data_IF_947523885658
#
_entry.id   IF_947523885658
#
_cell.length_a   1.000
_cell.length_b   1.000
_cell.length_c   1.000
_cell.angle_alpha   90.00
_cell.angle_beta   90.00
_cell.angle_gamma   90.00
#
_symmetry.space_group_name_H-M   'P 1'
#
loop_
_entity.id
_entity.type
_entity.pdbx_description
1 polymer ?
#
# COMPACT_ATOMS: atom_id res chain seq x y z
N UNK A 1 19.47 33.21 -7.50
CA UNK A 1 18.16 32.80 -7.41
C UNK A 1 18.90 30.35 -7.12
N UNK A 2 18.51 30.07 -5.84
CA UNK A 2 18.95 28.66 -6.13
C UNK A 2 18.30 27.87 -6.54
N UNK A 3 17.98 27.11 -7.55
CA UNK A 3 17.50 26.03 -8.12
C UNK A 3 17.12 25.21 -6.68
N UNK A 4 16.04 25.10 -5.98
CA UNK A 4 15.77 23.95 -4.89
C UNK A 4 15.37 22.64 -6.23
N UNK A 5 16.83 21.97 -6.10
CA UNK A 5 16.79 20.21 -6.55
C UNK A 5 15.93 19.45 -5.46
N UNK A 6 15.05 19.33 -6.01
CA UNK A 6 13.81 18.58 -5.59
C UNK A 6 14.71 17.20 -5.07
N UNK A 7 14.75 16.52 -4.47
CA UNK A 7 15.22 15.34 -4.43
C UNK A 7 14.67 14.22 -4.74
N UNK A 8 14.87 13.31 -6.21
CA UNK A 8 13.83 12.64 -6.05
C UNK A 8 14.06 11.31 -5.88
N UNK A 9 12.62 11.20 -5.26
CA UNK A 9 12.77 9.77 -4.48
C UNK A 9 12.90 8.63 -4.93
N UNK A 10 13.44 7.41 -4.66
CA UNK A 10 14.20 6.60 -5.49
C UNK A 10 13.17 4.93 -4.71
N UNK A 11 12.35 4.66 -5.78
CA UNK A 11 11.18 4.13 -5.84
C UNK A 11 11.71 2.29 -6.29
N UNK A 12 12.00 1.33 -5.38
CA UNK A 12 11.94 0.37 -6.06
C UNK A 12 10.77 -0.71 -6.05
N UNK A 13 10.50 -1.72 -7.14
CA UNK A 13 9.35 -2.03 -7.15
C UNK A 13 9.77 -3.99 -7.53
N UNK A 14 8.84 -4.37 -6.46
CA UNK A 14 8.93 -5.95 -6.37
C UNK A 14 8.11 -6.58 -6.50
N UNK A 15 7.80 -7.85 -6.75
CA UNK A 15 6.67 -9.09 -6.94
C UNK A 15 7.08 -9.89 -8.47
N UNK A 16 5.97 -10.72 -8.14
CA UNK A 16 5.59 -11.51 -8.90
C UNK A 16 5.11 -11.19 -10.05
N UNK A 17 5.51 -11.61 -11.83
CA UNK A 17 4.59 -10.80 -12.79
C UNK A 17 2.51 -11.48 -12.78
N UNK A 18 2.77 -12.11 -11.59
CA UNK A 18 1.13 -12.44 -11.69
C UNK A 18 0.41 -11.20 -11.23
N UNK A 19 0.95 -10.14 -10.28
CA UNK A 19 0.73 -9.24 -9.34
C UNK A 19 1.16 -7.80 -10.35
N UNK A 20 1.03 -8.29 -11.70
CA UNK A 20 1.09 -6.94 -12.81
C UNK A 20 1.69 -5.58 -12.46
N UNK A 21 3.41 -5.77 -11.88
CA UNK A 21 3.87 -4.84 -11.65
C UNK A 21 4.04 -4.02 -12.63
N UNK A 22 4.38 -4.23 -13.53
CA UNK A 22 4.48 -3.07 -15.31
C UNK A 22 3.01 -2.37 -15.09
N UNK A 23 2.44 -3.00 -14.72
CA UNK A 23 0.66 -1.73 -14.72
C UNK A 23 0.71 -0.89 -13.39
N UNK A 24 1.10 -1.16 -12.30
CA UNK A 24 1.37 -0.48 -11.61
C UNK A 24 2.31 0.83 -11.43
N UNK A 25 3.47 0.32 -12.37
CA UNK A 25 4.56 1.53 -12.38
C UNK A 25 3.97 2.08 -13.32
N UNK A 26 3.06 1.77 -13.98
CA UNK A 26 2.76 2.63 -15.57
C UNK A 26 1.39 3.78 -14.73
N UNK A 27 0.56 3.53 -14.07
CA UNK A 27 -0.49 4.01 -13.03
C UNK A 27 0.45 4.97 -11.90
N UNK A 28 1.52 4.29 -11.49
CA UNK A 28 2.11 5.76 -10.47
C UNK A 28 2.88 6.01 -11.45
N UNK A 29 3.23 5.95 -12.81
CA UNK A 29 4.12 7.64 -13.87
C UNK A 29 2.98 8.55 -14.14
N UNK A 30 1.58 7.84 -14.59
CA UNK A 30 0.59 8.63 -14.93
C UNK A 30 0.63 9.96 -13.60
N UNK A 31 0.63 9.67 -12.53
CA UNK A 31 1.18 10.38 -10.70
C UNK A 31 2.43 10.95 -11.13
N UNK A 32 3.49 11.00 -11.19
CA UNK A 32 4.21 11.77 -11.97
C UNK A 32 5.58 11.49 -10.35
N UNK A 33 4.66 9.60 -10.77
CA UNK A 33 6.15 8.74 -9.58
C UNK A 33 7.04 8.47 -10.43
N UNK A 34 8.04 8.08 -10.48
CA UNK A 34 9.05 7.43 -10.96
C UNK A 34 9.59 6.09 -10.60
N UNK A 35 9.71 5.19 -11.26
CA UNK A 35 9.77 3.81 -10.51
C UNK A 35 11.49 3.82 -11.16
N UNK A 36 12.49 3.48 -10.24
CA UNK A 36 13.80 3.32 -11.01
C UNK A 36 13.41 1.72 -10.95
N UNK A 37 14.47 1.03 -11.89
CA UNK A 37 14.94 -0.24 -11.82
C UNK A 37 16.02 -0.33 -10.59
N UNK A 38 15.68 -1.51 -9.79
CA UNK A 38 16.20 -1.45 -8.61
C UNK A 38 17.62 -2.80 -9.20
N UNK A 39 18.93 -1.88 -9.71
CA UNK A 39 20.37 -2.89 -9.37
C UNK A 39 20.84 -3.50 -8.28
N UNK A 40 22.13 -3.55 -8.06
CA UNK A 40 22.62 -4.68 -6.76
C UNK A 40 22.07 -3.38 -6.03
N UNK A 41 22.27 -1.80 -6.02
CA UNK A 41 22.36 -1.18 -4.98
C UNK A 41 20.94 -0.29 -3.94
N UNK A 42 20.82 -1.64 -3.22
CA UNK A 42 19.66 -1.12 -2.07
C UNK A 42 19.66 -0.02 -1.53
N UNK A 43 20.84 0.23 -1.17
CA UNK A 43 21.34 1.02 0.27
C UNK A 43 20.96 2.58 -0.67
N UNK A 44 20.70 2.91 -1.41
CA UNK A 44 20.02 3.55 -1.97
C UNK A 44 18.87 3.79 -2.80
N UNK A 45 17.90 2.97 -2.25
CA UNK A 45 16.51 2.85 -2.31
C UNK A 45 15.94 3.51 -1.02
N UNK A 46 15.10 4.57 -1.58
CA UNK A 46 14.19 5.17 -0.35
C UNK A 46 12.68 4.84 0.27
N UNK A 47 12.24 3.79 -0.99
CA UNK A 47 11.23 3.22 -0.91
C UNK A 47 11.22 1.95 -1.63
N UNK A 48 10.53 0.64 -0.86
CA UNK A 48 10.75 -0.31 -1.84
C UNK A 48 9.10 -0.67 -1.57
N UNK A 49 8.76 -0.89 -3.08
CA UNK A 49 7.63 -1.57 -2.83
C UNK A 49 7.09 -2.92 -3.46
N UNK A 50 6.29 -3.73 -2.79
CA UNK A 50 6.09 -5.17 -2.85
C UNK A 50 4.48 -5.47 -3.48
N UNK A 51 4.32 -5.31 -4.64
CA UNK A 51 3.03 -5.88 -5.58
C UNK A 51 3.21 -7.38 -5.48
N UNK A 52 1.82 -7.36 -4.44
CA UNK A 52 0.95 -9.32 -3.97
C UNK A 52 0.17 -9.00 -4.70
N UNK A 53 -0.39 -10.42 -5.50
CA UNK A 53 -1.59 -11.06 -6.26
C UNK A 53 -1.93 -12.09 -5.22
N UNK A 54 -3.33 -11.95 -4.59
CA UNK A 54 -3.54 -12.63 -3.19
C UNK A 54 -3.36 -14.32 -3.89
N UNK A 55 -4.38 -14.06 -5.00
CA UNK A 55 -4.20 -15.90 -5.34
C UNK A 55 -3.06 -16.61 -5.83
N UNK A 56 -1.89 -15.60 -6.06
CA UNK A 56 -0.73 -16.47 -6.52
C UNK A 56 -0.04 -16.75 -5.36
N UNK A 57 0.24 -15.92 -4.15
CA UNK A 57 0.50 -16.26 -3.10
C UNK A 57 2.07 -15.09 -2.88
N UNK A 58 2.61 -15.52 -2.14
CA UNK A 58 4.26 -14.27 -2.40
C UNK A 58 5.07 -15.68 -2.49
N UNK A 59 5.92 -15.28 -3.29
CA UNK A 59 7.11 -16.30 -3.53
C UNK A 59 8.33 -16.05 -2.83
N UNK A 60 9.27 -17.19 -3.11
CA UNK A 60 10.38 -17.06 -2.14
C UNK A 60 11.67 -15.85 -2.79
N UNK A 61 11.87 -15.38 -3.20
CA UNK A 61 12.03 -14.51 -4.45
C UNK A 61 11.52 -12.85 -3.45
N UNK A 62 10.19 -12.72 -3.67
CA UNK A 62 9.78 -11.60 -3.19
C UNK A 62 10.21 -11.67 -1.17
N UNK A 63 10.12 -12.47 -1.02
CA UNK A 63 10.40 -12.65 0.27
C UNK A 63 11.85 -12.45 0.82
N UNK A 64 12.75 -12.67 -0.08
CA UNK A 64 14.38 -12.71 0.15
C UNK A 64 14.72 -11.16 -0.54
N UNK A 65 13.92 -10.35 -1.30
CA UNK A 65 13.75 -9.07 -1.51
C UNK A 65 13.41 -8.41 -0.58
N UNK A 66 12.15 -8.65 -0.17
CA UNK A 66 11.89 -8.12 1.24
C UNK A 66 12.40 -8.24 2.78
N UNK A 67 13.17 -9.25 2.93
CA UNK A 67 14.30 -9.21 3.93
C UNK A 67 15.90 -8.62 4.03
N UNK A 68 16.03 -8.16 2.49
CA UNK A 68 17.51 -7.50 1.90
C UNK A 68 17.46 -6.22 2.05
N UNK A 69 15.98 -5.56 2.50
CA UNK A 69 16.26 -4.02 3.26
C UNK A 69 16.05 -3.93 4.85
N UNK A 70 16.00 -4.94 5.70
CA UNK A 70 16.06 -5.14 6.92
C UNK A 70 17.45 -4.36 7.31
N UNK A 71 18.90 -4.77 6.95
CA UNK A 71 19.96 -4.04 7.01
C UNK A 71 19.43 -2.17 6.82
N UNK A 72 18.96 -1.92 6.43
CA UNK A 72 19.33 -0.44 5.83
C UNK A 72 17.89 0.53 5.83
N UNK A 73 16.85 -0.54 7.19
CA UNK A 73 15.37 0.25 7.62
C UNK A 73 14.70 0.91 6.64
N UNK A 74 14.89 0.20 5.27
CA UNK A 74 13.89 1.09 4.20
C UNK A 74 13.24 1.10 4.19
N UNK A 75 12.35 2.23 4.22
CA UNK A 75 10.45 2.06 4.01
C UNK A 75 9.63 1.21 3.07
N UNK A 76 8.91 -0.02 3.23
CA UNK A 76 8.40 -0.41 2.53
C UNK A 76 7.36 -0.68 2.72
N UNK A 77 6.11 -0.71 1.13
CA UNK A 77 4.76 -0.65 1.01
C UNK A 77 4.48 -2.45 0.60
N UNK A 78 3.35 -2.81 1.12
CA UNK A 78 2.77 -4.20 0.71
C UNK A 78 1.60 -3.10 -0.30
N UNK A 79 1.66 -3.36 -1.71
CA UNK A 79 0.62 -3.30 -2.62
C UNK A 79 -0.18 -4.59 -3.12
N UNK A 80 -1.34 -5.38 -2.63
CA UNK A 80 -2.16 -6.11 -2.93
C UNK A 80 -3.20 -5.83 -3.69
N UNK A 81 -2.96 -5.93 -5.00
CA UNK A 81 -3.35 -5.78 -6.41
C UNK A 81 -4.97 -6.58 -6.31
N UNK A 82 -6.39 -6.26 -5.99
CA UNK A 82 -7.53 -6.27 -6.61
C UNK A 82 -7.60 -6.71 -8.02
N UNK A 83 -7.74 -7.84 -8.51
CA UNK A 83 -7.79 -8.90 -9.88
C UNK A 83 -8.94 -9.30 -10.49
N UNK A 84 -9.67 -9.08 -11.33
CA UNK A 84 -10.67 -10.17 -11.82
C UNK A 84 -10.80 -11.37 -11.65
N UNK A 85 -11.78 -11.46 -10.96
CA UNK A 85 -11.77 -13.24 -10.49
C UNK A 85 -10.79 -13.79 -9.69
N UNK A 86 -10.55 -12.55 -8.95
CA UNK A 86 -9.79 -13.13 -8.05
C UNK A 86 -10.34 -13.95 -6.11
N UNK A 87 -10.29 -15.45 -6.07
CA UNK A 87 -10.86 -15.75 -4.79
C UNK A 87 -10.44 -15.48 -3.46
N UNK A 88 -9.24 -15.29 -3.58
CA UNK A 88 -8.51 -14.40 -2.39
C UNK A 88 -8.87 -13.06 -2.34
N UNK A 89 -9.06 -12.33 -1.28
CA UNK A 89 -9.17 -11.16 -1.03
C UNK A 89 -8.04 -10.22 0.04
N UNK A 90 -8.15 -8.90 0.12
CA UNK A 90 -7.31 -8.25 0.58
C UNK A 90 -6.72 -8.76 1.93
N UNK A 91 -8.00 -9.06 2.71
CA UNK A 91 -7.72 -9.37 3.80
C UNK A 91 -6.64 -11.17 4.23
N UNK A 92 -7.08 -11.69 3.12
CA UNK A 92 -6.51 -13.21 2.92
C UNK A 92 -4.64 -12.83 2.50
N UNK A 93 -4.38 -11.76 1.78
CA UNK A 93 -3.33 -11.28 1.60
C UNK A 93 -2.36 -10.71 2.31
N UNK A 94 -3.33 -9.85 3.64
CA UNK A 94 -2.52 -9.39 4.57
C UNK A 94 -2.40 -10.38 5.63
N UNK A 95 -3.20 -11.31 5.54
CA UNK A 95 -2.86 -12.63 6.56
C UNK A 95 -1.68 -13.59 6.08
N UNK A 96 -1.34 -13.91 4.84
CA UNK A 96 -0.26 -14.26 4.69
C UNK A 96 0.95 -13.90 4.53
N UNK A 97 0.95 -12.21 4.24
CA UNK A 97 2.02 -11.45 4.46
C UNK A 97 2.89 -11.47 6.00
N UNK A 98 2.00 -11.15 6.83
CA UNK A 98 1.84 -11.50 8.46
C UNK A 98 2.64 -12.68 8.48
N UNK A 99 2.62 -13.71 7.82
CA UNK A 99 3.86 -14.87 7.94
C UNK A 99 5.50 -15.25 7.51
N UNK A 100 4.99 -14.08 6.91
CA UNK A 100 5.87 -14.13 5.62
C UNK A 100 7.54 -12.97 5.62
N UNK A 101 6.91 -12.13 5.90
CA UNK A 101 6.86 -10.28 6.24
C UNK A 101 7.27 -10.29 7.54
N UNK A 102 7.17 -8.86 7.54
CA UNK A 102 6.99 -8.47 9.18
C UNK A 102 5.16 -7.98 9.03
N UNK A 103 4.77 -7.53 10.45
CA UNK A 103 3.47 -6.73 10.56
C UNK A 103 2.86 -6.11 9.91
N UNK A 104 1.95 -6.57 8.76
CA UNK A 104 1.44 -5.36 8.38
C UNK A 104 0.81 -4.52 9.04
N UNK A 105 0.13 -2.96 9.06
CA UNK A 105 -0.54 -1.99 9.55
C UNK A 105 -1.54 -2.25 8.03
N UNK A 106 -2.46 -1.80 8.23
CA UNK A 106 -4.10 -2.07 7.48
C UNK A 106 -4.66 -0.39 7.75
N UNK A 107 -3.98 0.58 6.96
CA UNK A 107 -4.92 1.51 7.51
C UNK A 107 -6.10 1.85 6.53
N UNK A 108 -6.65 1.14 5.50
CA UNK A 108 -7.50 1.19 5.19
C UNK A 108 -8.47 -0.09 5.02
N UNK A 109 -9.86 0.06 5.18
CA UNK A 109 -10.42 -1.06 4.88
C UNK A 109 -11.04 -1.09 3.43
N UNK A 110 -11.32 -2.35 2.81
CA UNK A 110 -12.13 -2.55 1.14
C UNK A 110 -13.62 -2.55 1.41
N UNK A 111 -14.40 -1.55 1.21
CA UNK A 111 -15.98 -1.74 1.16
C UNK A 111 -16.36 -1.97 -0.07
N UNK A 112 -17.08 -3.03 0.25
CA UNK A 112 -17.34 -4.07 -1.26
C UNK A 112 -19.07 -3.64 -1.90
N UNK A 113 -19.03 -3.44 -3.41
CA UNK A 113 -20.58 -3.32 -3.87
C UNK A 113 -21.61 -4.68 -3.56
N UNK A 114 -22.79 -4.27 -3.87
CA UNK A 114 -23.50 -5.61 -3.88
C UNK A 114 -23.44 -6.68 -4.59
N UNK A 115 -22.45 -6.38 -6.11
CA UNK A 115 -22.12 -6.99 -6.78
C UNK A 115 -20.62 -8.41 -6.33
N UNK A 116 -20.26 -7.51 -4.98
CA UNK A 116 -18.51 -7.96 -4.20
C UNK A 116 -17.41 -7.60 -4.69
N UNK A 117 -17.92 -6.29 -6.03
CA UNK A 117 -16.10 -5.62 -6.25
C UNK A 117 -15.68 -4.73 -5.42
N UNK A 118 -14.68 -4.35 -5.34
CA UNK A 118 -14.55 -3.42 -4.52
C UNK A 118 -14.89 -1.60 -4.94
N UNK A 119 -15.27 -1.19 -3.87
CA UNK A 119 -16.21 0.37 -4.19
C UNK A 119 -15.80 1.56 -4.01
N UNK A 120 -14.93 0.95 -2.42
CA UNK A 120 -14.43 2.24 -1.51
C UNK A 120 -13.66 1.80 -0.94
N UNK A 121 -12.92 2.93 -0.07
CA UNK A 121 -12.04 2.55 1.20
C UNK A 121 -12.38 3.20 2.00
N UNK A 122 -12.45 2.66 3.46
CA UNK A 122 -12.86 3.25 4.53
C UNK A 122 -11.24 3.82 5.62
N UNK A 123 -10.79 4.71 5.49
CA UNK A 123 -9.75 5.16 6.71
C UNK A 123 -9.84 4.41 7.59
N UNK A 124 -9.20 3.88 8.36
CA UNK A 124 -8.73 3.23 9.97
C UNK A 124 -8.58 4.20 11.18
N UNK A 125 -8.24 5.75 10.34
CA UNK A 125 -7.55 6.29 10.94
C UNK A 125 -8.42 7.70 11.62
N UNK A 126 -9.00 8.15 10.69
CA UNK A 126 -9.99 9.34 10.71
C UNK A 126 -11.62 9.03 10.32
N UNK A 127 -11.83 7.34 10.14
CA UNK A 127 -13.02 6.73 9.84
C UNK A 127 -13.99 8.18 8.34
N UNK A 128 -13.14 8.21 7.06
CA UNK A 128 -13.55 8.84 6.64
C UNK A 128 -13.54 7.76 5.22
N UNK A 129 -14.61 7.63 4.36
CA UNK A 129 -14.88 7.09 3.21
C UNK A 129 -14.07 7.82 2.09
N UNK A 130 -13.34 6.69 1.04
CA UNK A 130 -12.81 7.03 -0.20
C UNK A 130 -13.67 6.67 -1.44
N UNK A 131 -14.82 7.13 -1.75
CA UNK A 131 -15.31 6.95 -3.06
C UNK A 131 -14.25 7.03 -3.81
N UNK A 132 -14.50 5.88 -5.33
CA UNK A 132 -14.04 6.09 -6.37
C UNK A 132 -14.74 6.32 -7.57
N UNK A 133 -14.67 7.66 -8.12
CA UNK A 133 -15.75 8.31 -9.08
C UNK A 133 -14.88 8.49 -10.31
N UNK A 134 -15.23 7.43 -10.95
CA UNK A 134 -13.87 7.78 -12.58
C UNK A 134 -12.51 7.81 -12.21
N UNK A 135 -12.25 7.28 -11.52
CA UNK A 135 -10.71 6.76 -11.01
C UNK A 135 -10.20 7.95 -10.01
N UNK A 136 -10.99 9.21 -9.44
CA UNK A 136 -10.62 10.54 -9.11
C UNK A 136 -11.58 9.97 -7.22
N UNK A 137 -10.60 9.92 -6.21
CA UNK A 137 -11.29 9.92 -5.24
C UNK A 137 -11.94 11.15 -4.14
N UNK A 138 -13.29 10.77 -4.10
CA UNK A 138 -14.13 11.55 -3.48
C UNK A 138 -14.35 11.19 -1.64
N UNK A 139 -13.62 11.85 -1.15
CA UNK A 139 -13.60 12.19 0.52
C UNK A 139 -15.02 12.58 1.03
N UNK A 140 -15.41 11.73 2.23
CA UNK A 140 -16.98 11.85 2.82
C UNK A 140 -16.91 11.40 4.39
N UNK A 141 -17.18 11.98 5.15
CA UNK A 141 -17.97 11.15 6.11
C UNK A 141 -18.50 10.45 6.16
N UNK A 142 -18.39 8.61 6.79
CA UNK A 142 -18.59 7.76 6.83
C UNK A 142 -19.90 7.80 7.75
N UNK A 143 -20.85 6.84 7.32
CA UNK A 143 -22.16 6.90 7.87
C UNK A 143 -21.57 5.87 9.32
N UNK A 144 -22.59 6.37 10.35
CA UNK A 144 -22.71 5.78 11.44
C UNK A 144 -22.43 3.91 11.57
N UNK A 145 -23.27 3.37 10.85
CA UNK A 145 -23.09 2.33 10.47
C UNK A 145 -21.80 1.39 10.51
N UNK A 146 -20.89 2.27 9.42
CA UNK A 146 -19.97 1.36 9.06
C UNK A 146 -18.81 2.19 9.73
N UNK A 147 -18.88 2.94 10.57
CA UNK A 147 -17.84 3.65 11.64
C UNK A 147 -17.85 2.51 13.15
N UNK A 148 -19.13 2.27 13.20
CA UNK A 148 -19.59 0.90 13.94
C UNK A 148 -18.64 -0.87 13.94
N UNK A 149 -19.28 -0.66 12.27
CA UNK A 149 -18.50 -2.03 11.88
C UNK A 149 -16.94 -1.86 11.83
N UNK A 150 -16.28 -1.30 11.82
CA UNK A 150 -15.08 -0.76 11.74
C UNK A 150 -14.02 -0.42 12.95
N UNK A 151 -14.95 -0.44 14.20
CA UNK A 151 -14.42 0.44 15.11
C UNK A 151 -13.23 -0.63 15.70
N UNK A 152 -13.50 -1.60 15.96
CA UNK A 152 -12.52 -2.98 16.84
C UNK A 152 -11.16 -2.59 15.89
N UNK A 153 -11.46 -2.61 14.34
CA UNK A 153 -9.94 -2.72 13.52
C UNK A 153 -9.34 -1.03 13.68
N UNK A 154 -10.08 -0.23 13.48
CA UNK A 154 -9.79 1.10 13.64
C UNK A 154 -8.69 1.21 15.33
N UNK A 155 -9.43 0.91 16.48
CA UNK A 155 -8.94 1.05 17.48
C UNK A 155 -7.52 0.12 17.20
N UNK A 156 -7.46 -1.19 17.13
CA UNK A 156 -5.62 -1.73 16.58
C UNK A 156 -5.02 -1.30 16.17
N UNK A 157 -5.52 -0.30 15.13
CA UNK A 157 -4.79 0.21 13.69
C UNK A 157 -4.23 1.72 14.85
N UNK A 158 -4.77 2.53 15.45
CA UNK A 158 -4.85 3.33 16.12
C UNK A 158 -3.39 2.60 17.17
N UNK A 159 -3.30 2.26 17.69
CA UNK A 159 -2.87 1.07 18.86
C UNK A 159 -1.30 0.71 18.36
N UNK A 160 -1.77 0.33 17.07
CA UNK A 160 0.12 -0.03 16.18
C UNK A 160 0.37 1.40 15.93
N UNK A 161 -0.08 2.20 15.23
CA UNK A 161 0.52 3.13 14.97
C UNK A 161 1.07 4.21 16.56
N UNK A 162 0.01 4.73 17.11
CA UNK A 162 0.90 5.39 18.67
C UNK A 162 2.10 4.46 19.03
N UNK A 163 2.14 3.07 19.29
CA UNK A 163 3.42 2.65 19.57
C UNK A 163 4.48 2.28 18.83
N UNK A 164 4.50 2.86 17.37
CA UNK A 164 5.17 2.71 16.50
C UNK A 164 6.05 3.93 16.77
N UNK A 165 5.03 5.37 16.87
CA UNK A 165 5.56 6.36 16.69
C UNK A 165 5.07 7.00 14.87
N UNK A 166 5.57 8.69 15.58
CA UNK A 166 5.12 9.29 14.20
C UNK A 166 5.25 9.26 12.71
N UNK A 167 6.96 8.88 13.25
CA UNK A 167 7.71 8.83 11.96
C UNK A 167 7.80 7.13 11.38
N UNK A 168 7.12 6.35 12.13
CA UNK A 168 7.54 5.01 12.21
C UNK A 168 7.54 4.10 10.49
N UNK A 169 6.65 4.84 10.18
CA UNK A 169 6.88 4.81 8.00
C UNK A 169 7.99 5.35 7.54
N UNK A 170 8.42 6.29 7.61
CA UNK A 170 9.81 6.77 6.71
C UNK A 170 10.79 6.44 7.88
N UNK A 171 10.83 6.07 9.16
CA UNK A 171 12.09 4.97 9.98
C UNK A 171 12.15 3.31 9.17
N UNK A 172 11.65 2.98 8.39
CA UNK A 172 11.27 1.70 8.30
C UNK A 172 10.81 0.80 9.09
N UNK A 173 9.93 1.53 10.54
CA UNK A 173 9.65 0.50 11.11
C UNK A 173 8.17 0.33 11.10
N UNK A 174 7.23 0.67 10.61
CA UNK A 174 5.83 0.15 10.07
C UNK A 174 5.44 0.16 8.48
N UNK A 175 5.12 -0.90 8.21
CA UNK A 175 4.67 -1.68 7.01
C UNK A 175 3.05 -1.35 6.32
N UNK A 176 2.84 -0.30 6.11
CA UNK A 176 1.68 -0.51 5.17
C UNK A 176 0.93 -1.58 4.11
N UNK A 177 0.07 -2.01 4.39
CA UNK A 177 -0.77 -2.66 2.86
C UNK A 177 -1.81 -1.77 2.48
N UNK A 178 -1.13 -1.40 1.34
CA UNK A 178 -2.51 -0.42 0.57
C UNK A 178 -3.26 -1.75 -0.30
N UNK A 179 -4.25 -1.74 -0.37
CA UNK A 179 -5.35 -2.59 -1.33
C UNK A 179 -5.20 -1.51 -2.57
N UNK A 180 -5.04 -2.00 -3.49
CA UNK A 180 -5.00 -1.49 -4.95
C UNK A 180 -5.50 -1.95 -6.41
N UNK A 181 -6.64 -1.50 -7.00
CA UNK A 181 -7.41 -1.53 -8.25
C UNK A 181 -6.99 -1.03 -9.26
N UNK A 182 -6.64 -1.46 -10.10
CA UNK A 182 -5.50 -0.50 -11.72
C UNK A 182 -6.88 -0.36 -12.31
N UNK A 183 -7.77 -0.69 -12.39
CA UNK A 183 -9.15 -0.73 -13.17
C UNK A 183 -9.85 0.32 -12.49
N UNK A 184 -10.11 0.66 -11.73
CA UNK A 184 -10.64 2.12 -11.61
C UNK A 184 -10.10 2.93 -10.75
N UNK A 185 -8.69 2.85 -9.81
CA UNK A 185 -7.58 4.06 -9.63
C UNK A 185 -8.08 3.43 -7.97
N UNK A 186 -8.76 2.73 -7.22
CA UNK A 186 -9.26 2.49 -5.71
C UNK A 186 -7.57 2.02 -5.50
N UNK A 187 -7.02 3.17 -4.14
CA UNK A 187 -5.90 2.94 -3.32
C UNK A 187 -4.86 3.39 -4.32
N UNK A 188 -4.36 4.01 -5.41
CA UNK A 188 -3.56 4.61 -5.84
C UNK A 188 -3.12 6.27 -5.31
N UNK A 189 -4.11 6.65 -4.99
CA UNK A 189 -3.84 8.60 -4.38
C UNK A 189 -3.40 7.93 -2.76
N UNK A 190 -3.85 7.02 -2.06
CA UNK A 190 -3.44 6.65 -1.21
C UNK A 190 -1.77 6.14 -0.67
N UNK A 191 -1.26 5.53 -2.31
CA UNK A 191 0.08 5.07 -2.27
C UNK A 191 1.03 6.10 -2.67
N UNK A 192 0.77 6.92 -3.28
CA UNK A 192 1.10 8.47 -3.78
C UNK A 192 0.77 9.10 -2.31
N UNK A 193 0.51 9.29 -1.62
CA UNK A 193 0.26 9.55 0.10
C UNK A 193 1.73 9.53 0.76
N UNK A 194 1.56 8.08 0.52
CA UNK A 194 2.72 7.38 1.44
C UNK A 194 4.34 7.93 1.24
N UNK A 195 4.00 7.98 -0.30
CA UNK A 195 5.27 7.77 -1.56
C UNK A 195 5.80 9.65 -1.54
N UNK A 196 5.21 9.99 -1.26
CA UNK A 196 5.46 12.06 -0.82
C UNK A 196 5.58 12.19 0.66
N UNK A 197 5.39 11.38 1.66
CA UNK A 197 5.63 11.57 2.61
C UNK A 197 7.36 11.36 3.01
N UNK A 198 8.20 10.72 1.86
CA UNK A 198 9.24 10.49 1.89
C UNK A 198 10.27 11.68 1.46
N UNK A 199 9.41 12.65 0.96
CA UNK A 199 10.09 13.85 0.19
C UNK A 199 10.95 14.77 1.73
#
# INVERSE_FOLDING_TARGET
MPTSTSATVRIALFGHVSATPAALTKALGDQGISIEATGDDLAHVDCAIFAVNPSAGIDAETITAWESFNDYLTPRIMVVLALPGAELDFDDAVSLANRVFDQMATPYLVLHSDDGSPAALISLDDLTIRNYLHGVAVISESEPEHKELVADFAEEYRELVESSGEDAFSAGLLFPAIPVNLENGIGIDVLVSYLRKLK
#
